data_IF_086954382030
#
_entry.id   IF_086954382030
#
_cell.length_a   1.000
_cell.length_b   1.000
_cell.length_c   1.000
_cell.angle_alpha   90.00
_cell.angle_beta   90.00
_cell.angle_gamma   90.00
#
_symmetry.space_group_name_H-M   'P 1'
#
loop_
_entity.id
_entity.type
_entity.pdbx_description
1 polymer ?
#
# COMPACT_ATOMS: atom_id res chain seq x y z
N UNK A 1 10.12 -11.36 -11.21
CA UNK A 1 9.30 -11.13 -11.40
C UNK A 1 8.43 -10.16 -12.21
N UNK A 2 8.58 -10.17 -13.86
CA UNK A 2 8.39 -9.46 -14.79
C UNK A 2 6.46 -9.47 -15.19
N UNK A 3 5.74 -10.59 -14.47
CA UNK A 3 4.78 -10.81 -14.95
C UNK A 3 3.44 -9.96 -14.50
N UNK A 4 2.96 -9.60 -13.76
CA UNK A 4 2.36 -9.24 -13.33
C UNK A 4 1.89 -7.49 -13.24
N UNK A 5 3.07 -7.24 -13.00
CA UNK A 5 3.21 -5.93 -12.94
C UNK A 5 2.84 -5.22 -14.66
N UNK A 6 4.03 -5.93 -15.67
CA UNK A 6 3.91 -5.06 -17.01
C UNK A 6 2.83 -6.16 -17.60
N UNK A 7 2.41 -6.59 -17.11
CA UNK A 7 0.82 -7.13 -17.66
C UNK A 7 -0.31 -6.15 -17.42
N UNK A 8 -0.28 -5.89 -16.07
CA UNK A 8 -1.22 -4.53 -15.75
C UNK A 8 -1.39 -3.49 -16.56
N UNK A 9 0.50 -2.68 -16.60
CA UNK A 9 0.73 -1.06 -17.09
C UNK A 9 0.64 -1.72 -18.90
N UNK A 10 0.79 -3.45 -19.46
CA UNK A 10 0.58 -3.63 -21.25
C UNK A 10 -0.87 -3.16 -21.17
N UNK A 11 -1.89 -2.84 -20.18
CA UNK A 11 -3.54 -2.77 -20.89
C UNK A 11 -3.55 -1.22 -20.77
N UNK A 12 -3.13 -0.41 -20.86
CA UNK A 12 -3.67 1.16 -20.82
C UNK A 12 -3.30 1.55 -22.50
N UNK A 13 -4.13 1.28 -22.90
CA UNK A 13 -4.13 1.86 -24.35
C UNK A 13 -3.41 2.76 -24.70
N UNK A 14 -2.35 3.11 -25.27
CA UNK A 14 -1.45 4.25 -25.73
C UNK A 14 -0.63 5.25 -25.10
N UNK A 15 0.50 4.59 -24.20
CA UNK A 15 1.67 4.87 -23.53
C UNK A 15 2.72 4.08 -24.10
N UNK A 16 3.51 4.81 -25.05
CA UNK A 16 5.00 4.29 -25.05
C UNK A 16 5.64 3.74 -24.29
N UNK A 17 5.92 1.67 -23.88
CA UNK A 17 6.85 2.01 -22.67
C UNK A 17 7.99 2.37 -22.74
N UNK A 18 8.52 2.97 -23.40
CA UNK A 18 10.09 3.49 -23.47
C UNK A 18 10.13 4.89 -23.20
N UNK A 19 8.73 5.71 -22.40
CA UNK A 19 8.34 6.47 -22.10
C UNK A 19 8.37 6.79 -20.10
N UNK A 20 8.52 5.32 -19.55
CA UNK A 20 8.37 5.28 -18.60
C UNK A 20 10.03 5.81 -17.51
N UNK A 21 9.90 7.03 -16.70
CA UNK A 21 10.41 7.48 -16.18
C UNK A 21 11.78 6.57 -15.70
N UNK A 22 12.78 6.93 -15.50
CA UNK A 22 13.77 5.57 -14.68
C UNK A 22 14.00 6.01 -13.11
N UNK A 23 12.27 6.39 -12.13
CA UNK A 23 12.10 6.24 -11.25
C UNK A 23 10.55 6.02 -11.10
N UNK A 24 9.94 4.59 -11.13
CA UNK A 24 8.07 5.01 -11.01
C UNK A 24 7.94 5.40 -9.72
N UNK A 25 6.95 6.51 -9.55
CA UNK A 25 6.27 6.64 -8.44
C UNK A 25 4.68 6.12 -8.49
N UNK A 26 4.26 5.83 -7.63
CA UNK A 26 2.87 5.11 -6.94
C UNK A 26 2.15 5.73 -5.77
N UNK A 27 1.74 6.48 -5.91
CA UNK A 27 0.32 7.26 -4.76
C UNK A 27 -0.75 6.45 -4.98
N UNK A 28 -0.89 5.55 -3.84
CA UNK A 28 -2.28 4.94 -3.33
C UNK A 28 -2.76 6.05 -2.28
N UNK A 29 -3.65 6.52 -1.76
CA UNK A 29 -4.87 6.50 -0.69
C UNK A 29 -6.29 5.92 -1.19
N UNK A 30 -6.68 5.50 0.14
CA UNK A 30 -7.63 5.06 -0.33
C UNK A 30 -8.79 4.71 1.97
N UNK A 31 -9.51 4.69 1.77
CA UNK A 31 -10.44 5.19 3.20
C UNK A 31 -11.66 4.09 2.96
N UNK A 32 -11.67 3.20 4.13
CA UNK A 32 -12.70 2.23 4.66
C UNK A 32 -13.62 2.72 5.69
N UNK A 33 -15.06 2.50 5.48
CA UNK A 33 -16.12 2.58 6.48
C UNK A 33 -17.28 1.24 6.50
N UNK A 34 -16.76 0.53 7.66
CA UNK A 34 -17.38 -0.85 7.82
C UNK A 34 -19.00 -0.25 7.71
N UNK A 35 -19.62 -1.55 7.27
CA UNK A 35 -19.20 -2.78 6.58
C UNK A 35 -18.85 -3.34 4.98
N UNK A 36 -18.90 -2.16 4.54
CA UNK A 36 -19.11 -2.43 3.17
C UNK A 36 -18.96 -0.99 2.03
N UNK A 37 -18.08 0.17 2.73
CA UNK A 37 -17.89 1.16 1.99
C UNK A 37 -16.34 1.10 2.26
N UNK A 38 -16.22 1.59 0.53
CA UNK A 38 -14.74 1.80 -0.06
C UNK A 38 -14.16 3.12 -0.60
N UNK A 39 -13.40 3.45 -0.78
CA UNK A 39 -12.78 4.24 -1.57
C UNK A 39 -10.80 4.54 -2.02
N UNK A 40 -10.63 4.18 -2.94
CA UNK A 40 -9.67 4.12 -3.68
C UNK A 40 -9.37 5.06 -4.79
N UNK A 41 -7.82 5.83 -4.22
CA UNK A 41 -7.33 6.95 -5.71
C UNK A 41 -6.13 5.99 -5.82
N UNK A 42 -5.35 6.20 -7.09
CA UNK A 42 -4.56 5.78 -7.30
C UNK A 42 -3.86 6.88 -8.71
N UNK A 43 -2.61 7.40 -8.37
CA UNK A 43 -2.01 7.87 -9.29
C UNK A 43 -0.34 7.51 -9.65
N UNK A 44 0.34 7.54 -11.08
CA UNK A 44 1.49 7.25 -11.20
C UNK A 44 2.16 7.76 -12.06
N UNK A 45 3.57 8.78 -11.55
CA UNK A 45 4.17 9.15 -12.12
C UNK A 45 4.51 9.15 -13.66
N UNK A 46 4.06 10.27 -14.22
CA UNK A 46 4.12 9.97 -16.04
C UNK A 46 2.65 9.83 -16.19
N UNK A 47 1.72 9.57 -15.95
CA UNK A 47 0.70 9.92 -16.05
C UNK A 47 -0.29 10.37 -15.36
N UNK A 48 -1.02 11.42 -16.02
CA UNK A 48 -1.55 12.59 -15.54
C UNK A 48 -3.10 12.58 -14.60
N UNK A 49 -3.75 11.05 -15.53
CA UNK A 49 -4.98 10.84 -15.12
C UNK A 49 -4.96 9.89 -13.51
N UNK A 50 -5.60 10.06 -12.97
CA UNK A 50 -5.96 9.39 -11.65
C UNK A 50 -6.79 8.58 -11.66
N UNK A 51 -7.00 7.25 -11.39
CA UNK A 51 -7.64 6.45 -11.35
C UNK A 51 -8.65 6.64 -9.44
N UNK A 52 -9.95 6.82 -9.73
CA UNK A 52 -10.34 6.85 -8.55
C UNK A 52 -11.72 5.69 -8.31
N UNK A 53 -11.64 4.57 -7.95
CA UNK A 53 -12.90 3.53 -7.90
C UNK A 53 -13.80 3.97 -6.33
N UNK A 54 -14.18 4.02 -6.28
CA UNK A 54 -15.78 3.80 -5.40
C UNK A 54 -16.38 2.39 -5.13
N UNK A 55 -16.46 2.03 -4.12
CA UNK A 55 -17.23 1.18 -3.56
C UNK A 55 -18.17 0.61 -2.27
N UNK A 56 -19.51 0.45 -2.62
CA UNK A 56 -20.76 0.72 -1.48
C UNK A 56 -21.46 -0.62 -1.76
N UNK A 57 -21.72 -1.40 -1.03
CA UNK A 57 -22.36 -2.47 -1.03
C UNK A 57 -21.49 -3.59 -1.83
N UNK A 58 -22.54 -4.06 -3.00
CA UNK A 58 -22.08 -4.62 -4.37
C UNK A 58 -22.11 -3.25 -5.57
N UNK A 59 -22.03 -2.66 -5.19
CA UNK A 59 -22.09 -1.28 -6.36
C UNK A 59 -20.57 -0.84 -6.18
N UNK A 60 -20.08 -0.79 -7.90
CA UNK A 60 -18.44 0.29 -7.97
C UNK A 60 -19.03 0.94 -8.92
N UNK A 61 -18.12 2.05 -8.46
CA UNK A 61 -17.70 3.53 -9.90
C UNK A 61 -16.53 3.38 -10.26
N UNK A 62 -16.30 3.65 -11.42
CA UNK A 62 -14.72 3.95 -11.88
C UNK A 62 -14.67 5.00 -12.25
N UNK A 63 -13.71 6.63 -11.71
CA UNK A 63 -13.68 7.55 -12.45
C UNK A 63 -11.92 7.64 -12.90
N UNK A 64 -11.82 8.10 -14.21
CA UNK A 64 -10.45 8.10 -14.62
C UNK A 64 -10.16 9.11 -15.47
N UNK A 65 -9.66 10.38 -15.10
CA UNK A 65 -9.78 11.80 -16.18
C UNK A 65 -11.44 11.79 -16.16
N UNK A 66 -11.59 12.03 -17.63
CA UNK A 66 -13.41 12.53 -18.08
C UNK A 66 -13.83 11.19 -17.79
N UNK A 67 -13.45 9.91 -17.94
CA UNK A 67 -14.22 8.95 -17.87
C UNK A 67 -15.05 8.35 -16.79
N UNK A 68 -16.15 8.23 -16.48
CA UNK A 68 -16.86 7.86 -15.54
C UNK A 68 -17.66 6.51 -15.96
N UNK A 69 -17.84 5.38 -15.02
CA UNK A 69 -18.28 4.08 -15.07
C UNK A 69 -18.94 3.82 -13.86
N UNK A 70 -20.01 3.69 -13.75
CA UNK A 70 -20.91 3.16 -12.40
C UNK A 70 -22.50 3.20 -12.94
N UNK A 71 -23.23 3.03 -11.65
CA UNK A 71 -23.04 1.89 -10.95
C UNK A 71 -22.65 0.46 -12.27
N UNK A 72 -22.04 -0.51 -12.03
CA UNK A 72 -21.60 -1.86 -11.92
C UNK A 72 -21.10 -2.53 -10.92
N UNK A 73 -21.72 -3.76 -11.06
CA UNK A 73 -21.44 -5.37 -10.27
C UNK A 73 -20.36 -5.40 -9.82
N UNK A 74 -19.60 -4.83 -8.62
CA UNK A 74 -18.05 -5.16 -7.56
C UNK A 74 -17.92 -6.87 -8.25
N UNK A 75 -16.56 -6.63 -9.04
CA UNK A 75 -16.20 -7.79 -9.47
C UNK A 75 -15.14 -8.31 -8.12
N UNK A 76 -14.70 -8.96 -7.20
CA UNK A 76 -14.12 -9.86 -6.44
C UNK A 76 -14.40 -9.52 -4.85
N UNK A 77 -14.05 -10.18 -3.83
CA UNK A 77 -13.93 -9.78 -2.55
C UNK A 77 -13.69 -8.31 -2.27
N UNK A 78 -14.78 -7.69 -1.19
CA UNK A 78 -14.44 -6.38 -1.33
C UNK A 78 -13.04 -6.23 -0.36
N UNK A 79 -12.53 -7.27 0.80
CA UNK A 79 -11.55 -7.35 1.36
C UNK A 79 -10.55 -7.29 0.04
N UNK A 80 -10.12 -7.87 -0.42
CA UNK A 80 -9.43 -7.49 -1.34
C UNK A 80 -8.26 -6.88 -2.31
N UNK A 81 -10.00 -5.96 -2.16
CA UNK A 81 -9.67 -4.64 -3.15
C UNK A 81 -9.05 -3.30 -2.27
N UNK A 82 -9.33 -3.18 -1.12
CA UNK A 82 -9.04 -2.28 -0.41
C UNK A 82 -7.85 -2.10 0.48
N UNK A 83 -6.60 -1.16 -0.03
CA UNK A 83 -5.86 -1.23 0.74
C UNK A 83 -5.62 -0.53 1.63
N UNK A 84 -6.77 0.00 2.45
CA UNK A 84 -6.79 0.36 3.96
C UNK A 84 -7.45 -0.97 4.41
N UNK A 85 -8.36 -1.55 3.97
CA UNK A 85 -8.65 -2.89 4.90
C UNK A 85 -7.37 -3.87 4.80
N UNK A 86 -6.64 -4.23 3.72
CA UNK A 86 -5.45 -4.86 3.55
C UNK A 86 -4.97 -4.73 4.85
N UNK A 87 -4.57 -3.03 5.01
CA UNK A 87 -3.25 -2.80 6.00
C UNK A 87 -4.06 -2.97 7.24
N UNK A 88 -4.96 -2.80 7.08
CA UNK A 88 -5.57 -2.83 8.68
C UNK A 88 -6.02 -4.08 9.04
N UNK A 89 -6.58 -4.86 8.44
CA UNK A 89 -6.74 -6.46 9.20
C UNK A 89 -5.52 -7.22 9.26
N UNK A 90 -4.26 -7.19 7.78
CA UNK A 90 -3.49 -8.34 7.39
C UNK A 90 -2.39 -7.77 8.15
N UNK A 91 -1.95 -6.37 8.30
CA UNK A 91 -1.29 -5.63 9.18
C UNK A 91 -1.33 -5.91 10.91
N UNK A 92 -2.26 -5.01 11.34
CA UNK A 92 -2.70 -5.58 12.56
C UNK A 92 -3.34 -6.92 13.23
N UNK A 93 -3.63 -8.09 12.36
CA UNK A 93 -3.27 -9.07 12.93
C UNK A 93 -2.03 -9.46 13.07
N UNK A 94 -1.04 -9.19 12.40
CA UNK A 94 0.39 -9.80 12.50
C UNK A 94 1.40 -8.63 13.36
N UNK A 95 1.11 -7.72 12.55
CA UNK A 95 2.21 -6.54 13.87
C UNK A 95 1.75 -6.32 15.27
N UNK A 96 0.38 -7.14 15.38
CA UNK A 96 -0.09 -7.12 17.17
C UNK A 96 0.86 -8.22 18.12
N UNK A 97 1.52 -9.02 17.20
CA UNK A 97 2.56 -10.07 17.56
C UNK A 97 4.05 -9.20 17.44
N UNK A 98 4.46 -8.28 17.09
CA UNK A 98 5.57 -7.74 16.85
C UNK A 98 5.70 -6.57 18.24
N UNK A 99 6.41 -7.54 19.07
CA UNK A 99 6.79 -6.65 20.38
C UNK A 99 8.17 -5.84 19.98
N UNK A 100 7.88 -4.33 19.97
CA UNK A 100 8.56 -3.40 19.15
C UNK A 100 9.64 -3.24 20.91
N UNK A 101 10.83 -3.79 20.46
CA UNK A 101 12.11 -3.53 21.84
C UNK A 101 12.72 -2.34 22.06
N UNK A 102 12.44 -1.71 20.85
CA UNK A 102 12.94 -0.01 21.58
C UNK A 102 11.87 0.78 22.69
N UNK A 103 12.71 1.66 22.88
CA UNK A 103 11.69 2.44 24.19
C UNK A 103 11.69 3.69 23.43
N UNK A 104 11.41 4.30 22.10
CA UNK A 104 11.50 5.31 21.69
C UNK A 104 10.32 5.81 21.22
N UNK A 105 9.54 6.47 21.68
CA UNK A 105 7.98 7.12 21.54
C UNK A 105 8.20 8.35 21.00
N UNK A 106 7.06 8.19 20.15
CA UNK A 106 6.88 9.48 19.11
C UNK A 106 5.48 9.93 19.22
N UNK A 107 5.14 10.70 18.83
CA UNK A 107 3.94 11.20 17.69
C UNK A 107 3.76 11.16 17.06
N UNK A 108 2.93 10.60 15.83
CA UNK A 108 2.78 10.32 14.32
C UNK A 108 1.22 10.60 14.42
N UNK A 109 0.95 11.24 13.22
CA UNK A 109 -0.30 12.03 13.02
C UNK A 109 -1.58 12.18 14.02
N UNK A 110 -0.87 13.10 14.88
CA UNK A 110 -1.66 12.83 16.54
C UNK A 110 -1.61 11.83 16.93
N UNK A 111 -1.58 10.53 16.55
CA UNK A 111 -1.52 9.59 17.74
C UNK A 111 -0.16 9.17 18.27
N UNK A 112 -0.35 8.59 19.69
CA UNK A 112 1.26 8.33 20.11
C UNK A 112 1.47 6.91 20.26
N UNK A 113 3.00 6.88 19.62
CA UNK A 113 3.27 5.49 19.10
C UNK A 113 4.36 5.00 19.45
N UNK A 114 4.82 3.53 19.42
CA UNK A 114 6.13 3.24 19.48
C UNK A 114 6.64 3.16 18.18
N UNK A 115 7.70 3.45 18.29
CA UNK A 115 8.76 3.93 16.78
C UNK A 115 9.72 2.36 16.73
N UNK A 116 9.41 1.00 16.20
CA UNK A 116 10.27 -0.09 16.21
C UNK A 116 10.99 -0.22 14.44
N UNK A 117 12.68 0.25 14.80
CA UNK A 117 13.56 0.39 13.54
C UNK A 117 13.61 -1.68 13.42
N UNK A 118 13.45 -2.15 12.47
CA UNK A 118 13.65 -3.03 12.00
C UNK A 118 14.72 -3.83 11.28
N UNK A 119 15.77 -4.23 11.72
CA UNK A 119 17.03 -4.38 10.88
C UNK A 119 17.01 -5.65 10.04
N UNK A 120 17.93 -6.02 9.14
CA UNK A 120 17.81 -7.42 8.23
C UNK A 120 17.26 -8.34 9.13
N UNK A 121 17.88 -8.83 10.35
CA UNK A 121 17.83 -10.28 10.65
C UNK A 121 16.45 -10.16 10.98
N UNK A 122 15.92 -9.35 11.63
CA UNK A 122 14.34 -9.02 11.95
C UNK A 122 13.46 -9.38 10.80
N UNK A 123 13.74 -8.65 9.82
CA UNK A 123 13.14 -8.84 8.22
C UNK A 123 13.64 -10.09 7.62
N UNK A 124 14.18 -10.88 8.06
CA UNK A 124 14.28 -12.11 7.19
C UNK A 124 13.03 -13.06 7.84
N UNK A 125 12.56 -12.77 8.84
CA UNK A 125 11.14 -13.13 9.62
C UNK A 125 10.39 -12.66 9.22
N UNK A 126 9.98 -11.80 8.51
CA UNK A 126 9.07 -10.68 8.14
C UNK A 126 8.64 -10.72 6.73
N UNK A 127 9.97 -10.62 6.59
CA UNK A 127 9.61 -11.10 4.78
C UNK A 127 8.43 -11.95 4.31
N UNK A 128 8.14 -12.79 5.20
CA UNK A 128 7.18 -13.92 4.24
C UNK A 128 5.62 -13.13 4.55
N UNK A 129 5.50 -12.00 5.67
CA UNK A 129 4.34 -11.23 5.38
C UNK A 129 4.23 -10.15 4.35
N UNK A 130 4.92 -9.62 3.29
CA UNK A 130 5.57 -9.34 2.38
C UNK A 130 5.11 -10.26 1.12
N UNK A 131 5.00 -11.39 0.92
CA UNK A 131 5.10 -12.06 0.14
C UNK A 131 6.70 -12.96 0.05
N UNK A 132 7.62 -12.74 0.55
CA UNK A 132 9.09 -13.53 0.73
C UNK A 132 9.77 -12.61 -0.20
N UNK A 133 10.84 -12.68 0.07
CA UNK A 133 12.23 -12.03 -1.02
C UNK A 133 12.70 -13.36 -2.01
N UNK A 134 11.89 -14.53 -1.78
CA UNK A 134 12.58 -15.51 -2.76
C UNK A 134 12.92 -14.60 -4.11
N UNK A 135 12.12 -14.11 -4.94
CA UNK A 135 11.51 -13.48 -6.02
C UNK A 135 12.77 -11.88 -6.15
N UNK A 136 13.18 -11.61 -5.04
CA UNK A 136 13.65 -10.22 -5.29
C UNK A 136 14.79 -9.76 -5.31
N UNK A 137 15.32 -10.78 -5.87
CA UNK A 137 17.49 -11.21 -6.39
C UNK A 137 18.10 -10.94 -4.49
N UNK A 138 19.46 -10.09 -4.92
CA UNK A 138 20.28 -10.21 -4.10
C UNK A 138 19.93 -8.83 -3.45
N UNK A 139 19.73 -8.72 -1.89
CA UNK A 139 19.56 -7.57 -1.08
C UNK A 139 20.56 -6.89 -0.98
N UNK A 140 21.03 -5.65 -0.91
CA UNK A 140 22.32 -5.00 -0.32
C UNK A 140 21.94 -4.34 0.80
N UNK A 141 20.74 -3.83 0.64
CA UNK A 141 20.78 -2.79 1.92
C UNK A 141 18.90 -2.78 2.01
N UNK A 142 18.58 -2.76 3.20
CA UNK A 142 17.55 -3.02 3.74
C UNK A 142 16.97 -2.05 4.97
N UNK A 143 15.98 -1.26 5.04
CA UNK A 143 15.35 -1.02 6.16
C UNK A 143 14.20 -0.93 6.67
N UNK A 144 13.44 -1.38 7.34
CA UNK A 144 12.39 -0.85 7.64
C UNK A 144 12.27 -0.24 9.22
N UNK A 145 11.74 0.65 9.38
CA UNK A 145 11.09 1.53 9.93
C UNK A 145 9.83 1.49 10.41
N UNK A 146 8.63 0.86 11.57
CA UNK A 146 7.36 0.70 12.07
C UNK A 146 6.94 2.13 13.14
N UNK A 147 6.22 2.48 13.12
CA UNK A 147 5.38 2.93 14.19
C UNK A 147 4.07 2.42 14.63
N UNK A 148 4.03 1.78 16.10
CA UNK A 148 2.92 1.27 16.36
C UNK A 148 2.36 2.07 17.01
N UNK A 149 0.87 2.42 17.12
CA UNK A 149 -0.14 3.42 17.75
C UNK A 149 0.39 2.21 19.63
N UNK A 150 -0.03 3.07 20.80
CA UNK A 150 0.22 2.96 22.03
C UNK A 150 -1.02 2.07 22.51
N UNK A 151 -1.90 2.54 21.64
CA UNK A 151 -3.94 1.74 21.88
C UNK A 151 -3.36 1.35 21.18
N UNK A 152 -3.89 -0.17 21.39
CA UNK A 152 -4.53 -1.18 19.93
C UNK A 152 -2.93 -1.99 19.14
N UNK A 153 -2.02 -1.20 19.62
CA UNK A 153 -0.98 -1.90 18.43
C UNK A 153 -1.06 -1.85 16.83
N UNK A 154 -1.87 -1.01 16.31
CA UNK A 154 -2.27 -1.31 14.96
C UNK A 154 -1.07 0.05 14.33
N UNK A 155 -0.99 -0.45 13.10
CA UNK A 155 0.73 0.39 12.55
C UNK A 155 -0.27 1.61 11.88
N UNK A 156 0.35 2.92 12.59
CA UNK A 156 0.18 4.06 12.23
C UNK A 156 1.36 4.79 11.01
N UNK A 157 2.15 4.29 11.38
CA UNK A 157 3.07 4.46 9.57
C UNK A 157 4.35 3.42 9.74
N UNK A 158 4.52 3.30 8.44
CA UNK A 158 5.71 2.80 8.31
C UNK A 158 6.79 3.13 6.92
N UNK A 159 7.75 2.80 7.21
CA UNK A 159 9.28 3.08 6.11
C UNK A 159 9.77 1.73 5.64
N UNK A 160 9.67 1.66 4.41
CA UNK A 160 10.70 0.31 3.65
C UNK A 160 11.13 1.08 2.89
N UNK A 161 12.80 0.56 2.91
CA UNK A 161 13.65 0.71 2.16
C UNK A 161 14.64 -0.35 1.59
N UNK A 162 14.38 -0.70 0.37
CA UNK A 162 15.09 -2.21 0.04
C UNK A 162 15.94 -1.25 -1.53
N UNK A 163 17.32 -1.95 -1.46
CA UNK A 163 18.35 -1.97 -2.58
C UNK A 163 19.01 -3.01 -2.71
N UNK A 164 18.98 -3.14 -4.09
CA UNK A 164 20.04 -4.82 -4.63
C UNK A 164 19.82 -4.62 -6.07
N UNK A 165 20.50 -6.02 -6.14
CA UNK A 165 20.37 -6.65 -7.50
C UNK A 165 19.97 -7.73 -8.58
N UNK A 166 18.85 -7.44 -9.16
CA UNK A 166 17.84 -8.56 -9.49
C UNK A 166 18.23 -9.60 -10.10
N UNK A 167 17.68 -10.54 -10.61
CA UNK A 167 18.09 -11.90 -11.08
C UNK A 167 19.50 -11.87 -12.36
N UNK A 168 19.04 -10.59 -13.41
CA UNK A 168 19.40 -9.96 -14.71
C UNK A 168 20.97 -9.44 -14.31
N UNK A 169 21.34 -9.11 -12.92
CA UNK A 169 22.22 -8.61 -12.82
C UNK A 169 21.97 -6.62 -12.88
N UNK A 170 20.86 -6.09 -12.58
CA UNK A 170 20.54 -4.93 -12.64
C UNK A 170 20.09 -4.24 -10.78
N UNK A 171 21.00 -3.41 -11.17
CA UNK A 171 20.84 -2.43 -9.87
C UNK A 171 19.13 -2.49 -9.73
N UNK A 172 18.37 -2.21 -8.42
CA UNK A 172 16.97 -1.55 -8.20
C UNK A 172 17.22 -1.10 -6.83
N UNK A 173 16.38 -0.04 -6.51
CA UNK A 173 15.65 0.64 -5.74
C UNK A 173 14.75 0.50 -5.19
N UNK A 174 13.76 0.35 -4.27
CA UNK A 174 12.26 0.67 -3.94
C UNK A 174 12.40 1.23 -2.60
N UNK A 175 11.30 2.15 -2.54
CA UNK A 175 10.52 2.89 -1.66
C UNK A 175 8.89 2.54 -1.24
N UNK A 176 8.79 2.36 -0.42
CA UNK A 176 7.56 2.03 0.39
C UNK A 176 7.15 2.99 1.39
N UNK A 177 6.37 4.02 1.62
CA UNK A 177 5.88 4.73 2.96
C UNK A 177 4.65 4.78 2.70
N UNK A 178 3.75 4.86 4.04
CA UNK A 178 2.53 4.52 4.29
C UNK A 178 2.00 4.67 5.54
N UNK A 179 1.14 5.42 5.62
CA UNK A 179 0.11 5.97 6.50
C UNK A 179 -0.91 5.88 7.43
N UNK A 180 -1.06 5.85 7.90
CA UNK A 180 -2.66 5.56 8.45
C UNK A 180 -2.86 7.03 9.00
N UNK A 181 -4.17 7.32 8.99
CA UNK A 181 -4.92 8.65 9.38
C UNK A 181 -6.16 8.36 9.88
N UNK A 182 -7.18 8.88 10.57
CA UNK A 182 -8.11 8.96 10.91
C UNK A 182 -9.06 7.88 10.98
N UNK A 183 -8.33 7.04 11.87
CA UNK A 183 -8.38 5.82 12.39
C UNK A 183 -9.64 5.96 13.10
N UNK A 184 -10.43 5.29 13.35
CA UNK A 184 -11.64 5.22 13.83
C UNK A 184 -12.69 6.29 14.20
N UNK A 185 -12.37 7.13 13.44
CA UNK A 185 -12.73 8.66 12.98
C UNK A 185 -14.51 8.54 12.25
N UNK A 186 -15.49 9.22 12.53
CA UNK A 186 -16.90 9.27 11.90
C UNK A 186 -16.82 9.94 10.36
N UNK A 187 -16.50 9.21 9.34
CA UNK A 187 -17.19 9.81 7.90
C UNK A 187 -17.89 8.61 7.17
N UNK A 188 -18.36 9.47 6.30
CA UNK A 188 -18.85 8.49 5.38
C UNK A 188 -18.51 8.31 3.65
N UNK A 189 -18.34 7.75 2.99
CA UNK A 189 -18.06 7.73 1.77
C UNK A 189 -19.68 6.89 1.12
N UNK A 190 -19.67 7.95 0.12
CA UNK A 190 -20.75 8.14 -0.90
C UNK A 190 -20.33 7.87 -2.34
N UNK A 191 -21.62 7.83 -3.17
CA UNK A 191 -21.55 7.13 -4.62
C UNK A 191 -20.77 8.47 -5.43
N UNK A 192 -20.25 8.72 -6.32
CA UNK A 192 -19.67 10.12 -7.08
C UNK A 192 -21.06 10.61 -7.76
N UNK A 193 -20.60 11.78 -8.20
CA UNK A 193 -21.91 12.41 -8.74
C UNK A 193 -22.24 12.31 -10.04
#
# INVERSE_FOLDING_TARGET
>A
MESVFAESLSAIPGQDPAALAESLKMEISGAYVAPDKIEVRMSISGVDDELAMTTIGDQQWVEMGDLAIGPIQAVGDIEEMDMAQIVWEGFSGDAGSLTCTSEKKETVNDVSSNYCGIDAATFEQLSTLFGGTEDMGDIDEFSLDLWLAEDGGWPVRMRANVAGTDETGQDFKAKLELDVTDANEDFDIKPPS
#
